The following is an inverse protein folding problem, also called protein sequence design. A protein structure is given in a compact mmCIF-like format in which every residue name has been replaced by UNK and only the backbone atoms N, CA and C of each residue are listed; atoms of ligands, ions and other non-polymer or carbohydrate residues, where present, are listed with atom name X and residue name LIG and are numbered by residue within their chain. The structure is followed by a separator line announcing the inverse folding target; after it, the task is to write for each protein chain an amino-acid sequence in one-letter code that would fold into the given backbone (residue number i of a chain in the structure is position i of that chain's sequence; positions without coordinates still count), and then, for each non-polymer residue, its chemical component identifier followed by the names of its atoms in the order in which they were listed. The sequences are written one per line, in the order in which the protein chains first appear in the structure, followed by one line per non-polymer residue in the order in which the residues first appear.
data_IF_747101682983
#
_entry.id   IF_747101682983
#
_cell.length_a   1.000
_cell.length_b   1.000
_cell.length_c   1.000
_cell.angle_alpha   90.00
_cell.angle_beta   90.00
_cell.angle_gamma   90.00
#
_symmetry.space_group_name_H-M   'P 1'
#
loop_
_entity.id
_entity.type
_entity.pdbx_description
1 polymer ?
#
# COMPACT_ATOMS: atom_id res chain seq x y z
N UNK A 1 -96.77 -31.78 -35.46
CA UNK A 1 -96.95 -30.79 -34.86
C UNK A 1 -95.92 -31.09 -33.51
N UNK A 2 -94.88 -30.18 -33.69
CA UNK A 2 -93.55 -30.25 -32.64
C UNK A 2 -92.67 -29.59 -32.88
N UNK A 3 -92.66 -28.51 -32.61
CA UNK A 3 -91.37 -27.46 -32.78
C UNK A 3 -90.19 -27.81 -31.37
N UNK A 4 -89.31 -28.01 -31.99
CA UNK A 4 -87.83 -28.49 -31.19
C UNK A 4 -86.87 -27.46 -31.29
N UNK A 5 -87.01 -26.57 -30.62
CA UNK A 5 -86.01 -25.08 -30.43
C UNK A 5 -84.30 -25.60 -29.91
N UNK A 6 -83.76 -25.24 -31.34
CA UNK A 6 -82.35 -25.19 -31.02
C UNK A 6 -81.73 -24.44 -30.28
N UNK A 7 -81.19 -24.72 -29.16
CA UNK A 7 -80.16 -23.61 -28.34
C UNK A 7 -78.60 -23.71 -28.70
N UNK A 8 -78.25 -22.12 -29.53
CA UNK A 8 -77.10 -21.81 -29.68
C UNK A 8 -76.18 -21.72 -28.44
N UNK A 9 -75.10 -22.91 -28.29
CA UNK A 9 -74.24 -22.41 -27.18
C UNK A 9 -72.82 -21.86 -27.88
N UNK A 10 -73.12 -20.39 -27.52
CA UNK A 10 -71.76 -19.44 -27.26
C UNK A 10 -70.33 -19.83 -26.50
N UNK A 11 -69.83 -20.37 -27.08
CA UNK A 11 -68.07 -20.36 -26.29
C UNK A 11 -67.75 -19.17 -25.98
N UNK A 12 -67.72 -18.84 -24.98
CA UNK A 12 -66.84 -17.65 -24.52
C UNK A 12 -65.36 -18.13 -24.18
N UNK A 13 -64.23 -17.63 -25.11
CA UNK A 13 -62.73 -18.08 -25.07
C UNK A 13 -62.55 -16.95 -24.24
N UNK A 14 -62.58 -17.17 -23.07
CA UNK A 14 -61.43 -16.60 -22.04
C UNK A 14 -59.78 -16.36 -22.09
N UNK A 15 -59.27 -15.26 -22.86
CA UNK A 15 -58.16 -15.09 -22.98
C UNK A 15 -56.99 -14.86 -21.83
N UNK A 16 -56.49 -15.86 -21.59
CA UNK A 16 -55.43 -16.28 -20.42
C UNK A 16 -54.10 -15.06 -20.63
N UNK A 17 -54.23 -14.06 -20.24
CA UNK A 17 -53.25 -12.57 -20.55
C UNK A 17 -52.09 -13.13 -19.54
N UNK A 18 -50.70 -13.76 -20.05
CA UNK A 18 -49.71 -13.88 -19.29
C UNK A 18 -49.23 -12.93 -19.39
N UNK A 19 -48.99 -12.32 -17.51
CA UNK A 19 -48.10 -11.19 -16.98
C UNK A 19 -46.57 -12.05 -17.18
N UNK A 20 -45.56 -11.45 -17.91
CA UNK A 20 -44.74 -11.83 -17.89
C UNK A 20 -43.92 -11.03 -16.42
N UNK A 21 -43.62 -11.72 -15.63
CA UNK A 21 -43.20 -11.43 -14.28
C UNK A 21 -41.89 -11.29 -14.30
N UNK A 22 -40.97 -10.27 -14.77
CA UNK A 22 -39.62 -9.45 -14.74
C UNK A 22 -38.89 -9.68 -13.46
N UNK A 23 -38.63 -11.21 -13.35
CA UNK A 23 -37.35 -11.24 -11.55
C UNK A 23 -36.52 -10.27 -12.01
N UNK A 24 -36.54 -8.91 -11.21
CA UNK A 24 -35.24 -8.13 -11.27
C UNK A 24 -34.36 -9.01 -10.54
N UNK A 25 -32.94 -9.67 -11.08
CA UNK A 25 -32.33 -9.66 -9.95
C UNK A 25 -31.36 -9.21 -8.82
N UNK A 26 -31.51 -9.35 -7.77
CA UNK A 26 -31.22 -8.80 -7.32
C UNK A 26 -29.31 -8.24 -7.10
N UNK A 27 -29.20 -6.75 -7.22
CA UNK A 27 -28.24 -6.32 -7.35
C UNK A 27 -27.53 -6.47 -6.03
N UNK A 28 -26.25 -7.90 -5.66
CA UNK A 28 -25.35 -7.67 -5.12
C UNK A 28 -24.45 -6.97 -4.69
N UNK A 29 -25.14 -6.15 -3.94
CA UNK A 29 -23.59 -4.98 -3.17
C UNK A 29 -22.98 -5.21 -2.52
N UNK A 30 -21.34 -5.99 -3.12
CA UNK A 30 -20.48 -5.77 -2.90
C UNK A 30 -20.51 -5.15 -1.67
N UNK A 31 -19.88 -5.95 -0.19
CA UNK A 31 -20.12 -5.41 1.09
C UNK A 31 -18.82 -4.22 0.83
N UNK A 32 -18.58 -3.07 1.44
CA UNK A 32 -17.28 -2.40 1.21
C UNK A 32 -16.06 -3.54 1.54
N UNK A 33 -15.23 -3.40 0.96
CA UNK A 33 -13.84 -4.35 1.57
C UNK A 33 -13.35 -3.98 2.44
N UNK A 34 -13.35 -4.36 3.92
CA UNK A 34 -12.38 -3.80 5.03
C UNK A 34 -11.38 -2.96 4.66
N UNK A 35 -11.02 -1.84 5.36
CA UNK A 35 -10.09 -0.84 5.03
C UNK A 35 -9.29 -1.81 5.22
N UNK A 36 -7.80 -1.92 4.60
CA UNK A 36 -6.83 -2.51 4.46
C UNK A 36 -5.70 -2.00 5.63
N UNK A 37 -5.68 -3.38 6.57
CA UNK A 37 -5.16 -2.85 7.83
C UNK A 37 -3.17 -2.76 7.29
N UNK A 38 -3.06 -1.28 7.12
CA UNK A 38 -1.56 -0.83 7.05
C UNK A 38 -0.67 -0.42 8.59
N UNK A 39 0.71 -0.83 7.86
CA UNK A 39 1.48 -0.15 8.94
C UNK A 39 2.88 0.58 7.80
N UNK A 40 3.05 1.68 8.85
CA UNK A 40 4.31 2.69 8.39
C UNK A 40 5.57 2.22 8.76
N UNK A 41 6.94 1.49 7.90
CA UNK A 41 7.96 0.78 8.09
C UNK A 41 8.35 2.19 8.02
N UNK A 42 9.70 2.77 9.10
CA UNK A 42 10.48 3.84 9.24
C UNK A 42 11.85 4.02 9.30
N UNK A 43 12.40 4.11 8.67
CA UNK A 43 13.81 4.72 8.81
C UNK A 43 14.02 6.49 8.66
N UNK A 44 14.46 6.83 9.35
CA UNK A 44 15.01 8.42 8.87
C UNK A 44 15.91 8.64 9.91
N UNK A 45 17.31 9.31 9.31
CA UNK A 45 17.77 10.22 10.04
C UNK A 45 18.14 12.04 9.92
N UNK A 46 17.90 12.43 9.02
CA UNK A 46 17.59 14.21 8.87
C UNK A 46 16.35 14.47 9.45
N UNK A 47 14.96 13.36 9.25
CA UNK A 47 14.09 13.59 9.49
C UNK A 47 12.79 14.13 8.50
N UNK A 48 13.31 13.99 7.04
CA UNK A 48 12.61 14.33 5.71
C UNK A 48 11.73 13.19 5.52
N UNK A 49 12.80 11.97 5.68
CA UNK A 49 11.25 10.94 5.24
C UNK A 49 9.98 10.56 6.82
N UNK A 50 10.83 11.14 8.15
CA UNK A 50 9.73 10.93 9.28
C UNK A 50 8.29 11.71 8.47
N UNK A 51 8.66 12.93 8.53
CA UNK A 51 7.63 14.07 8.02
C UNK A 51 6.60 13.07 7.34
N UNK A 52 7.12 12.69 5.87
CA UNK A 52 6.18 11.92 5.11
C UNK A 52 5.90 10.92 5.75
N UNK A 53 6.27 10.23 7.02
CA UNK A 53 5.51 8.77 7.27
C UNK A 53 4.49 9.79 8.41
N UNK A 54 4.56 10.71 8.93
CA UNK A 54 3.51 11.55 10.35
C UNK A 54 2.43 11.81 9.02
N UNK A 55 2.42 12.48 7.75
CA UNK A 55 1.68 12.46 7.15
C UNK A 55 0.28 11.38 6.56
N UNK A 56 1.02 10.38 6.04
CA UNK A 56 0.61 9.40 5.85
C UNK A 56 -0.01 8.61 7.41
N UNK A 57 0.33 8.71 8.44
CA UNK A 57 -0.31 8.69 9.50
C UNK A 57 -1.48 9.39 9.68
N UNK A 58 -1.51 10.16 9.59
CA UNK A 58 -2.21 11.68 9.60
C UNK A 58 -3.79 11.01 8.91
N UNK A 59 -3.75 11.30 7.81
CA UNK A 59 -4.41 10.71 7.15
C UNK A 59 -4.78 9.26 6.92
N UNK A 60 -4.57 8.19 6.94
CA UNK A 60 -4.76 7.05 6.78
C UNK A 60 -4.60 6.48 8.24
N UNK A 61 -4.18 6.88 9.58
CA UNK A 61 -4.49 6.27 10.79
C UNK A 61 -3.55 4.84 10.99
N UNK A 62 -2.44 4.71 9.95
CA UNK A 62 -1.74 3.37 9.89
C UNK A 62 -0.51 3.69 11.17
N UNK A 63 -0.25 2.96 12.25
CA UNK A 63 0.54 3.13 12.71
C UNK A 63 2.30 2.91 12.36
N UNK A 64 3.00 3.53 13.30
CA UNK A 64 4.57 4.17 12.79
C UNK A 64 5.45 2.80 13.80
N UNK A 65 6.13 1.85 13.13
CA UNK A 65 7.11 1.20 13.57
C UNK A 65 8.33 1.82 12.53
N UNK A 66 8.88 2.22 13.80
CA UNK A 66 10.53 3.37 13.54
C UNK A 66 11.31 2.18 13.85
N UNK A 67 11.76 2.08 12.53
CA UNK A 67 13.37 1.36 12.67
C UNK A 67 14.46 1.61 13.12
N UNK A 68 15.33 1.71 14.36
CA UNK A 68 16.64 2.13 14.72
C UNK A 68 18.27 0.97 14.71
N UNK A 69 19.08 1.55 13.97
CA UNK A 69 20.29 1.09 14.29
C UNK A 69 20.95 0.87 15.54
N UNK A 70 21.51 -0.09 15.99
CA UNK A 70 21.98 -0.39 17.59
C UNK A 70 23.28 0.20 17.56
N UNK A 71 23.98 0.52 16.95
CA UNK A 71 24.82 1.83 16.68
C UNK A 71 24.48 2.81 15.62
N UNK A 72 24.20 3.79 15.96
CA UNK A 72 23.71 5.11 15.17
C UNK A 72 24.56 5.21 14.17
N UNK A 73 24.24 6.09 13.14
CA UNK A 73 25.15 6.77 12.33
C UNK A 73 26.32 8.23 12.44
N UNK A 74 26.94 8.01 12.30
CA UNK A 74 27.59 9.19 12.54
C UNK A 74 26.75 10.70 12.33
N UNK A 75 26.58 11.54 13.11
CA UNK A 75 26.37 13.10 13.19
C UNK A 75 27.08 14.06 12.39
N UNK A 76 27.94 13.36 11.86
CA UNK A 76 28.51 14.92 11.16
C UNK A 76 28.11 14.12 9.22
N UNK A 77 27.85 14.52 8.38
CA UNK A 77 26.98 14.21 7.09
C UNK A 77 28.28 13.40 6.51
N UNK A 78 29.19 14.01 6.25
CA UNK A 78 30.26 13.17 5.56
C UNK A 78 30.75 11.95 5.93
N UNK A 79 30.69 11.68 7.41
CA UNK A 79 31.30 10.76 8.07
C UNK A 79 30.03 9.58 7.75
N UNK A 80 28.99 9.94 7.76
CA UNK A 80 27.80 9.31 7.63
C UNK A 80 27.69 8.71 6.53
N UNK A 81 28.11 9.36 5.26
CA UNK A 81 27.54 9.10 4.25
C UNK A 81 29.08 8.10 3.48
N UNK A 82 30.08 8.30 3.61
CA UNK A 82 31.23 7.88 3.57
C UNK A 82 31.00 6.13 3.99
N UNK A 83 30.24 6.12 5.05
CA UNK A 83 30.06 4.87 5.92
C UNK A 83 28.80 4.29 5.37
N UNK A 84 28.22 4.89 5.05
CA UNK A 84 26.80 4.42 4.21
C UNK A 84 27.12 4.06 2.99
N UNK A 85 28.31 4.70 1.86
CA UNK A 85 28.70 4.10 0.82
C UNK A 85 29.04 2.70 1.20
N UNK A 86 29.85 2.41 1.75
CA UNK A 86 30.75 0.94 2.29
C UNK A 86 30.03 -0.29 2.33
N UNK A 87 28.56 0.55 3.59
CA UNK A 87 27.64 -0.53 3.85
C UNK A 87 26.87 -1.23 2.31
N UNK A 88 27.00 0.02 1.57
CA UNK A 88 26.03 0.04 0.48
C UNK A 88 26.76 -1.20 -0.65
N UNK A 89 27.85 -0.72 -0.84
CA UNK A 89 28.84 -0.93 -1.66
C UNK A 89 28.87 -2.91 -1.70
N UNK A 90 29.23 -3.13 -0.27
CA UNK A 90 29.39 -4.13 0.34
C UNK A 90 27.98 -5.09 0.78
N UNK A 91 27.00 -4.73 0.86
CA UNK A 91 25.76 -5.07 1.06
C UNK A 91 25.68 -5.46 2.26
N UNK A 92 26.13 -5.09 2.67
CA UNK A 92 25.98 -4.77 4.30
C UNK A 92 25.00 -5.41 5.43
N UNK A 93 24.74 -5.87 6.38
CA UNK A 93 24.05 -5.80 7.05
C UNK A 93 24.42 -4.45 8.41
N UNK A 94 23.56 -3.72 9.17
CA UNK A 94 23.33 -2.92 10.25
C UNK A 94 22.23 -3.78 11.20
N UNK A 95 23.14 -4.20 12.73
CA UNK A 95 21.96 -4.29 13.35
C UNK A 95 20.88 -3.39 13.94
N UNK A 96 19.69 -3.74 13.99
CA UNK A 96 18.50 -2.76 14.16
C UNK A 96 18.26 -3.27 15.66
N UNK A 97 18.28 -2.53 16.85
CA UNK A 97 17.66 -2.84 17.68
C UNK A 97 15.80 -2.61 18.24
N UNK A 98 15.41 -1.86 17.39
CA UNK A 98 13.89 -2.24 17.18
C UNK A 98 13.44 -3.00 17.63
N UNK A 99 12.94 -3.45 18.33
CA UNK A 99 11.30 -5.17 18.59
C UNK A 99 10.43 -4.84 17.58
N UNK A 100 10.28 -5.82 16.31
CA UNK A 100 10.01 -6.37 15.51
C UNK A 100 8.18 -6.67 16.06
N UNK A 101 6.94 -6.42 15.64
CA UNK A 101 5.95 -6.69 16.78
C UNK A 101 5.95 -7.80 15.63
N UNK A 102 4.52 -8.99 15.93
CA UNK A 102 3.96 -9.96 14.69
C UNK A 102 3.31 -8.88 13.60
N UNK A 103 3.67 -9.37 12.25
CA UNK A 103 2.98 -8.25 11.07
C UNK A 103 1.97 -8.54 10.33
N UNK A 104 1.65 -10.13 10.91
CA UNK A 104 0.61 -11.46 10.16
C UNK A 104 -0.50 -10.10 10.14
N UNK A 105 -0.87 -9.47 11.24
CA UNK A 105 -2.36 -8.72 11.33
C UNK A 105 -2.04 -7.81 9.91
N UNK A 106 -1.03 -7.39 9.15
CA UNK A 106 -1.00 -6.07 8.33
C UNK A 106 -1.01 -6.98 6.73
N UNK A 107 -2.03 -6.21 5.61
CA UNK A 107 -1.79 -6.41 4.95
C UNK A 107 -1.35 -5.78 4.16
N UNK A 108 -0.83 -4.05 4.08
CA UNK A 108 -0.51 -3.13 3.66
C UNK A 108 0.88 -2.73 4.70
N UNK A 109 1.76 -1.69 4.01
CA UNK A 109 3.52 -1.91 4.83
C UNK A 109 3.42 -0.74 3.87
N UNK A 110 3.76 0.56 4.10
CA UNK A 110 4.61 1.59 3.86
C UNK A 110 5.82 1.67 3.93
N UNK A 111 7.27 1.60 3.04
CA UNK A 111 8.48 1.37 3.40
C UNK A 111 9.00 3.21 3.64
N UNK A 112 8.72 3.82 4.17
CA UNK A 112 9.50 5.20 4.71
C UNK A 112 10.77 4.84 4.99
N UNK A 113 12.01 5.73 3.80
CA UNK A 113 12.72 5.39 4.08
C UNK A 113 13.97 5.86 3.19
N UNK A 114 14.85 6.88 3.48
CA UNK A 114 16.07 7.47 2.75
C UNK A 114 16.72 6.71 1.51
N UNK A 115 16.63 7.65 0.53
CA UNK A 115 17.63 6.80 -0.70
C UNK A 115 19.09 6.79 -0.43
N UNK A 116 19.65 6.10 -0.23
CA UNK A 116 21.15 5.84 -0.25
C UNK A 116 22.81 5.77 -1.10
N UNK A 117 23.19 6.60 -1.76
CA UNK A 117 23.92 6.05 -2.99
C UNK A 117 23.09 5.47 -3.86
N UNK A 118 21.60 5.41 -4.28
CA UNK A 118 20.74 5.22 -6.00
C UNK A 118 20.26 3.84 -4.80
N UNK A 119 20.04 3.33 -3.70
CA UNK A 119 19.79 2.41 -2.62
C UNK A 119 18.94 2.62 -1.49
N UNK A 120 18.13 1.45 -0.84
CA UNK A 120 17.23 1.65 0.08
C UNK A 120 18.14 1.67 1.50
N UNK A 121 18.47 2.39 1.73
CA UNK A 121 19.47 2.66 3.54
C UNK A 121 19.90 1.20 4.26
N UNK A 122 20.94 0.82 4.65
CA UNK A 122 21.17 -0.57 5.19
C UNK A 122 20.04 -0.98 5.91
N UNK A 123 19.59 -0.08 7.76
CA UNK A 123 18.82 -0.85 8.17
C UNK A 123 17.50 -1.16 7.87
N UNK A 124 17.12 -0.64 6.60
CA UNK A 124 15.64 -1.02 6.43
C UNK A 124 15.84 -2.16 5.46
N UNK A 125 17.30 -2.75 4.83
CA UNK A 125 17.50 -3.59 4.23
C UNK A 125 17.82 -4.66 4.94
N UNK A 126 18.30 -4.08 6.18
CA UNK A 126 18.34 -5.20 7.10
C UNK A 126 16.95 -5.78 7.78
N UNK A 127 16.33 -4.97 8.11
CA UNK A 127 15.03 -5.30 8.06
C UNK A 127 14.39 -6.01 7.14
N UNK A 128 14.45 -5.75 6.05
CA UNK A 128 13.53 -6.81 4.85
C UNK A 128 14.52 -7.97 4.28
N UNK A 129 15.58 -8.07 4.98
CA UNK A 129 15.97 -8.99 5.19
C UNK A 129 15.66 -10.93 5.85
N UNK A 130 15.27 -9.69 7.04
CA UNK A 130 14.54 -10.57 8.17
C UNK A 130 13.10 -10.62 8.01
N UNK A 131 12.78 -10.08 7.46
CA UNK A 131 10.67 -10.26 7.52
C UNK A 131 10.53 -9.68 5.95
N UNK A 132 10.87 -10.58 5.32
CA UNK A 132 10.88 -10.40 3.61
C UNK A 132 9.25 -10.13 2.80
N UNK A 133 8.14 -10.01 3.79
CA UNK A 133 7.04 -9.30 3.79
C UNK A 133 6.38 -10.21 2.66
N UNK A 134 6.26 -11.23 2.66
CA UNK A 134 5.62 -12.06 1.72
C UNK A 134 3.79 -12.06 1.98
N UNK A 135 3.25 -11.99 0.42
CA UNK A 135 1.51 -11.77 0.64
C UNK A 135 1.12 -10.12 0.96
N UNK A 136 2.47 -9.83 1.15
CA UNK A 136 1.62 -8.11 1.45
C UNK A 136 2.06 -6.96 0.35
N UNK A 137 1.23 -5.88 0.60
CA UNK A 137 1.57 -4.88 -0.70
C UNK A 137 1.99 -3.60 0.18
N UNK A 138 3.20 -3.70 -0.70
CA UNK A 138 4.14 -2.68 -0.87
C UNK A 138 4.35 -1.18 -0.92
N UNK A 139 4.12 -0.21 -0.42
CA UNK A 139 4.44 1.35 -0.81
C UNK A 139 5.63 1.62 -0.73
N UNK A 140 6.64 2.02 -1.61
CA UNK A 140 7.22 2.53 -0.84
C UNK A 140 7.08 4.60 -1.06
N UNK A 141 7.96 4.82 0.01
CA UNK A 141 7.81 5.69 0.07
C UNK A 141 9.36 6.49 0.25
N UNK A 142 10.02 7.16 -0.34
CA UNK A 142 11.39 7.63 -0.34
C UNK A 142 11.68 9.24 -0.48
N UNK A 143 12.62 9.68 -0.01
CA UNK A 143 13.51 10.72 0.45
C UNK A 143 14.80 10.72 -0.51
N UNK A 144 15.56 11.40 -0.98
CA UNK A 144 16.65 11.69 -1.27
C UNK A 144 17.64 12.89 -1.39
N UNK A 145 18.74 13.04 -1.41
CA UNK A 145 19.48 14.57 -2.20
C UNK A 145 18.94 14.97 -3.58
N UNK A 146 19.40 14.16 -4.46
CA UNK A 146 19.61 14.10 -5.71
C UNK A 146 19.31 13.00 -6.81
N UNK A 147 19.36 11.66 -6.20
CA UNK A 147 18.90 10.08 -6.97
C UNK A 147 17.70 9.64 -6.85
N UNK A 148 17.76 9.65 -8.57
CA UNK A 148 16.21 8.64 -8.89
C UNK A 148 15.97 7.07 -7.58
N UNK A 149 14.63 7.03 -7.08
CA UNK A 149 14.30 6.03 -6.38
C UNK A 149 14.27 4.83 -7.23
N UNK A 150 14.76 4.65 -8.16
CA UNK A 150 14.78 3.30 -9.02
C UNK A 150 15.19 2.42 -8.37
N UNK A 151 16.68 2.48 -7.28
CA UNK A 151 17.19 1.45 -6.92
C UNK A 151 17.04 0.92 -5.67
N UNK A 152 15.79 1.85 -5.42
CA UNK A 152 15.03 1.19 -3.97
C UNK A 152 13.80 0.24 -4.47
N UNK A 153 13.26 0.64 -5.57
CA UNK A 153 12.44 -0.28 -5.89
C UNK A 153 12.90 -1.71 -5.73
N UNK A 154 13.59 -1.42 -6.66
CA UNK A 154 15.30 -2.83 -7.47
C UNK A 154 15.24 -3.32 -6.07
N UNK A 155 15.76 -3.02 -5.00
CA UNK A 155 16.20 -3.31 -4.06
C UNK A 155 14.90 -4.45 -3.33
N UNK A 156 13.88 -3.54 -3.15
CA UNK A 156 12.58 -4.15 -2.55
C UNK A 156 12.39 -5.37 -2.95
N UNK A 157 12.18 -5.36 -4.32
CA UNK A 157 11.90 -6.60 -5.28
C UNK A 157 12.67 -7.40 -4.90
N UNK A 158 13.89 -7.48 -4.40
CA UNK A 158 14.95 -8.78 -4.66
C UNK A 158 14.59 -8.72 -3.02
N UNK A 159 14.58 -8.21 -1.99
CA UNK A 159 14.40 -8.77 -0.39
C UNK A 159 13.30 -9.12 -0.41
N UNK A 160 11.92 -8.75 -1.02
CA UNK A 160 10.93 -8.98 -0.77
C UNK A 160 9.91 -9.62 -2.13
N UNK A 161 10.63 -10.91 -2.79
CA UNK A 161 9.96 -11.27 -4.04
C UNK A 161 8.85 -11.89 -3.91
N UNK A 162 8.35 -12.04 -3.13
CA UNK A 162 6.70 -12.96 -2.86
C UNK A 162 5.70 -11.45 -2.54
N UNK A 163 6.06 -10.15 -2.33
CA UNK A 163 5.08 -9.30 -2.15
C UNK A 163 4.39 -8.51 -3.60
N UNK A 164 3.76 -7.55 -3.19
CA UNK A 164 2.94 -6.89 -4.20
C UNK A 164 3.72 -5.45 -4.13
N UNK A 165 4.50 -5.17 -4.88
CA UNK A 165 5.01 -3.20 -4.93
C UNK A 165 4.39 -2.31 -5.82
N UNK A 166 4.17 -1.57 -5.20
CA UNK A 166 2.82 -0.43 -5.97
C UNK A 166 4.39 0.58 -6.30
N UNK A 167 3.41 1.72 -7.11
CA UNK A 167 4.22 2.85 -7.81
C UNK A 167 4.81 3.27 -6.05
N UNK A 168 5.88 4.13 -6.29
CA UNK A 168 6.77 4.80 -4.87
C UNK A 168 6.00 6.35 -5.76
N UNK A 169 6.08 6.92 -3.95
CA UNK A 169 6.35 8.48 -3.81
C UNK A 169 7.79 8.46 -3.12
N UNK A 170 8.19 9.50 -4.45
CA UNK A 170 9.34 10.00 -3.99
C UNK A 170 9.44 11.12 -4.07
N UNK A 171 10.57 12.44 -3.50
CA UNK A 171 10.58 13.49 -3.30
C UNK A 171 11.94 13.56 -3.07
N UNK A 172 12.75 14.87 -3.41
CA UNK A 172 13.82 15.40 -2.71
C UNK A 172 13.45 15.67 -1.70
N UNK A 173 14.59 15.41 -0.18
CA UNK A 173 14.32 15.77 1.23
C UNK A 173 14.32 16.98 1.24
N UNK A 174 14.45 18.09 0.84
CA UNK A 174 14.42 19.80 0.95
C UNK A 174 13.04 20.07 0.68
N UNK A 175 12.53 18.96 -0.55
CA UNK A 175 10.84 19.22 -1.18
C UNK A 175 9.80 18.45 0.11
N UNK A 176 10.36 17.37 1.14
CA UNK A 176 9.26 16.76 1.75
C UNK A 176 8.78 17.65 2.23
N UNK A 177 8.67 18.92 2.78
CA UNK A 177 7.80 19.57 3.77
C UNK A 177 7.04 20.24 2.98
N UNK A 178 6.83 20.05 1.55
CA UNK A 178 6.42 21.34 0.66
C UNK A 178 5.23 20.25 0.00
N UNK A 179 5.68 19.18 0.35
CA UNK A 179 4.96 18.01 -0.68
C UNK A 179 3.38 17.08 -0.53
N UNK A 180 2.89 18.01 1.07
CA UNK A 180 1.13 17.65 1.25
C UNK A 180 0.37 17.36 -0.16
N UNK A 181 0.64 17.92 -0.55
CA UNK A 181 -0.76 18.07 -1.74
C UNK A 181 -0.43 16.75 -2.92
N UNK A 182 0.70 16.53 -2.96
CA UNK A 182 1.58 15.38 -3.79
C UNK A 182 0.95 14.17 -3.19
N UNK A 183 1.27 13.99 -1.77
CA UNK A 183 1.46 12.58 -1.07
C UNK A 183 0.11 12.49 -1.06
N UNK A 184 -0.85 13.78 -0.62
CA UNK A 184 -2.53 13.23 -0.56
C UNK A 184 -3.03 12.86 -2.07
N UNK A 185 -2.81 13.23 -3.05
CA UNK A 185 -3.18 12.68 -4.34
C UNK A 185 -2.88 11.67 -4.06
N UNK A 186 -1.15 11.17 -4.36
CA UNK A 186 -0.88 9.70 -4.39
C UNK A 186 -1.45 8.86 -3.46
N UNK A 187 -2.27 8.79 -1.91
CA UNK A 187 -2.52 8.09 -1.28
C UNK A 187 -3.98 7.76 -1.92
N UNK A 188 -4.75 9.25 -2.10
CA UNK A 188 -5.95 8.78 -2.89
C UNK A 188 -5.87 7.94 -3.96
N UNK A 189 -4.96 7.70 -4.55
CA UNK A 189 -5.09 7.00 -5.97
C UNK A 189 -4.62 5.42 -5.67
N UNK A 190 -4.00 5.80 -4.77
CA UNK A 190 -3.56 4.47 -4.05
C UNK A 190 -4.27 3.18 -2.77
N UNK A 191 -5.65 4.45 -2.86
CA UNK A 191 -6.63 4.01 -2.25
C UNK A 191 -6.89 3.99 -0.54
N UNK A 192 -6.21 5.01 -0.22
CA UNK A 192 -6.22 5.45 1.06
C UNK A 192 -7.01 6.64 1.38
#
# INVERSE_FOLDING_TARGET
MNQTKFISRRTFLTGVSAAAIAAASPAIFAAPKPKAKALIILFSRSGNTAYLAERIHAETGAPILRIEPKVPYAPRYSDMTDGAREEIRKWSRREIKTKIPDLSGYDTIFICAPLWWGHLDTPMRTFLMDHPLAGKTIFPVTTSGSSSPAGVVADIHKLCPKATIKPEFWVPGDEARKSDAELKTWLKKSGF
#
